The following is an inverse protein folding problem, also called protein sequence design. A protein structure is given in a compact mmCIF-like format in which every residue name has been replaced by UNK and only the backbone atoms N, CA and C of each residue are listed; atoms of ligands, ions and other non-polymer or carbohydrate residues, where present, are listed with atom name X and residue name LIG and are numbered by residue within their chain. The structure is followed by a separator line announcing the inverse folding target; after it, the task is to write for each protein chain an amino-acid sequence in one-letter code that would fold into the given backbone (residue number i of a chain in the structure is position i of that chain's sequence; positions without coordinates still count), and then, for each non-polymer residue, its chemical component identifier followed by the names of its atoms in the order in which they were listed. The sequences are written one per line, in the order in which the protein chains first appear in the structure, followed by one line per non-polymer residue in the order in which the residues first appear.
data_IF_705475384727
#
_entry.id   IF_705475384727
#
_cell.length_a   1.000
_cell.length_b   1.000
_cell.length_c   1.000
_cell.angle_alpha   90.00
_cell.angle_beta   90.00
_cell.angle_gamma   90.00
#
_symmetry.space_group_name_H-M   'P 1'
#
loop_
_entity.id
_entity.type
_entity.pdbx_description
1 polymer ?
#
# COMPACT_ATOMS: atom_id res chain seq x y z
N UNK A 1 25.59 -13.09 -8.65
CA UNK A 1 26.68 -14.09 -7.82
C UNK A 1 26.68 -13.30 -6.98
N UNK A 2 27.42 -11.97 -6.98
CA UNK A 2 27.91 -11.03 -6.03
C UNK A 2 26.74 -10.94 -4.62
N UNK A 3 25.87 -10.53 -4.87
CA UNK A 3 24.91 -10.36 -4.25
C UNK A 3 24.80 -11.37 -3.15
N UNK A 4 24.73 -13.16 -3.70
CA UNK A 4 24.41 -14.27 -2.82
C UNK A 4 25.47 -14.28 -2.04
N UNK A 5 26.61 -13.97 -3.00
CA UNK A 5 28.16 -14.40 -1.97
C UNK A 5 28.35 -13.57 -0.72
N UNK A 6 27.53 -12.52 -0.94
CA UNK A 6 27.32 -11.65 0.01
C UNK A 6 26.77 -11.81 1.15
N UNK A 7 25.45 -12.75 0.93
CA UNK A 7 24.01 -13.06 1.64
C UNK A 7 24.88 -13.92 2.62
N UNK A 8 25.90 -14.78 1.82
CA UNK A 8 26.43 -16.12 2.27
C UNK A 8 27.61 -15.97 3.54
N UNK A 9 27.83 -14.43 3.57
CA UNK A 9 29.35 -14.09 3.90
C UNK A 9 30.04 -14.70 3.43
N UNK A 10 30.60 -14.76 1.91
CA UNK A 10 31.38 -15.09 1.47
C UNK A 10 32.69 -14.37 0.67
N UNK A 11 33.67 -14.18 1.43
CA UNK A 11 34.91 -13.17 1.00
C UNK A 11 34.79 -13.67 -0.43
N UNK A 12 35.48 -14.34 -0.41
CA UNK A 12 35.63 -14.92 -2.01
C UNK A 12 34.47 -14.62 -3.30
N UNK A 13 34.59 -13.79 -4.13
CA UNK A 13 32.95 -13.85 -4.66
C UNK A 13 33.34 -14.62 -6.37
N UNK A 14 34.42 -15.62 -6.08
CA UNK A 14 34.41 -16.93 -7.03
C UNK A 14 34.42 -18.13 -6.19
N UNK A 15 33.95 -18.34 -5.16
CA UNK A 15 33.13 -19.27 -4.20
C UNK A 15 32.14 -19.73 -4.75
N UNK A 16 31.68 -19.10 -5.50
CA UNK A 16 29.93 -19.23 -6.07
C UNK A 16 29.93 -20.01 -7.52
N UNK A 17 30.84 -19.15 -8.05
CA UNK A 17 31.63 -19.62 -9.53
C UNK A 17 32.38 -21.43 -9.30
N UNK A 18 33.01 -21.24 -8.95
CA UNK A 18 33.37 -22.86 -8.22
C UNK A 18 32.80 -23.44 -8.02
N UNK A 19 31.37 -23.45 -7.01
CA UNK A 19 30.58 -23.94 -6.88
C UNK A 19 29.57 -25.10 -8.27
N UNK A 20 29.25 -23.75 -8.90
CA UNK A 20 28.21 -24.01 -10.08
C UNK A 20 29.23 -24.78 -11.18
N UNK A 21 30.25 -24.33 -11.12
CA UNK A 21 31.46 -25.10 -12.27
C UNK A 21 31.43 -27.15 -11.72
N UNK A 22 31.90 -27.10 -10.31
CA UNK A 22 31.88 -28.21 -9.73
C UNK A 22 30.07 -29.14 -9.82
N UNK A 23 28.99 -28.23 -9.28
CA UNK A 23 27.53 -28.95 -9.94
C UNK A 23 27.44 -29.38 -11.70
N UNK A 24 28.03 -28.71 -12.24
CA UNK A 24 27.99 -29.13 -13.94
C UNK A 24 28.79 -30.47 -14.23
N UNK A 25 30.25 -30.62 -13.29
CA UNK A 25 31.17 -31.69 -13.42
C UNK A 25 31.15 -32.64 -12.68
N UNK A 26 30.12 -32.89 -11.64
CA UNK A 26 30.88 -33.42 -10.47
C UNK A 26 29.38 -33.96 -9.56
N UNK A 27 28.34 -33.19 -9.40
CA UNK A 27 27.21 -33.23 -8.61
C UNK A 27 27.07 -34.85 -8.39
N UNK A 28 26.66 -35.82 -9.30
CA UNK A 28 26.42 -36.85 -9.35
C UNK A 28 27.02 -38.16 -8.48
N UNK A 29 28.89 -37.66 -8.68
CA UNK A 29 29.78 -38.79 -8.44
C UNK A 29 30.79 -38.12 -7.62
N UNK A 30 30.33 -37.07 -6.49
CA UNK A 30 30.81 -36.07 -5.29
C UNK A 30 31.08 -36.54 -4.39
N UNK A 31 32.39 -36.49 -4.13
CA UNK A 31 32.39 -36.92 -2.70
C UNK A 31 32.35 -35.70 -1.70
N UNK A 32 32.11 -34.43 -2.05
CA UNK A 32 32.29 -33.13 -1.33
C UNK A 32 31.29 -32.87 -0.59
N UNK A 33 31.43 -32.81 0.91
CA UNK A 33 30.38 -32.73 1.70
C UNK A 33 28.93 -31.49 1.17
N UNK A 34 30.00 -30.51 0.75
CA UNK A 34 29.05 -29.10 -0.19
C UNK A 34 27.74 -29.48 -1.25
N UNK A 35 28.83 -29.95 -2.19
CA UNK A 35 27.38 -30.47 -3.14
C UNK A 35 26.53 -31.61 -3.01
N UNK A 36 27.23 -32.60 -1.66
CA UNK A 36 26.06 -33.84 -1.64
C UNK A 36 24.79 -33.06 -0.96
N UNK A 37 25.24 -32.15 0.28
CA UNK A 37 24.26 -31.15 0.84
C UNK A 37 23.04 -30.51 -0.25
N UNK A 38 23.46 -29.68 -1.16
CA UNK A 38 23.07 -28.73 -1.95
C UNK A 38 22.41 -29.91 -2.77
N UNK A 39 22.83 -30.95 -3.30
CA UNK A 39 21.83 -31.44 -4.41
C UNK A 39 21.25 -32.81 -3.82
N UNK A 40 21.08 -33.06 -2.36
CA UNK A 40 20.30 -33.32 -1.67
C UNK A 40 19.22 -32.78 -1.42
N UNK A 41 19.24 -31.91 -0.87
CA UNK A 41 18.34 -30.53 -0.91
C UNK A 41 17.27 -30.22 -1.69
N UNK A 42 18.30 -29.92 -3.17
CA UNK A 42 17.81 -29.58 -4.55
C UNK A 42 16.44 -30.68 -5.12
N UNK A 43 17.40 -32.04 -4.89
CA UNK A 43 16.55 -33.71 -5.58
C UNK A 43 15.36 -33.64 -4.95
N UNK A 44 14.80 -33.48 -3.57
CA UNK A 44 14.10 -33.46 -2.91
C UNK A 44 13.10 -32.59 -3.01
N UNK A 45 13.34 -31.63 -3.31
CA UNK A 45 12.48 -30.48 -3.85
C UNK A 45 12.00 -30.37 -5.67
N UNK A 46 12.89 -31.33 -6.33
CA UNK A 46 11.90 -31.73 -7.57
C UNK A 46 13.29 -30.65 -8.54
N UNK A 47 14.19 -30.21 -8.32
CA UNK A 47 14.98 -29.29 -8.53
C UNK A 47 16.56 -30.17 -9.17
N UNK A 48 15.92 -30.50 -10.53
CA UNK A 48 17.17 -31.49 -11.12
C UNK A 48 17.90 -31.11 -12.68
N UNK A 49 18.06 -29.71 -12.74
CA UNK A 49 18.80 -29.06 -13.54
C UNK A 49 20.31 -29.42 -13.77
N UNK A 50 20.82 -29.08 -14.65
CA UNK A 50 22.53 -29.70 -14.94
C UNK A 50 23.11 -28.05 -14.65
N UNK A 51 22.67 -26.64 -14.78
CA UNK A 51 23.24 -25.70 -13.88
C UNK A 51 22.71 -25.77 -12.57
N UNK A 52 23.15 -24.44 -11.85
CA UNK A 52 22.73 -24.42 -10.43
C UNK A 52 22.46 -22.47 -11.27
N UNK A 53 22.57 -21.71 -11.96
CA UNK A 53 22.22 -20.09 -12.50
C UNK A 53 21.39 -20.39 -13.86
N UNK A 54 20.89 -19.52 -13.92
CA UNK A 54 19.70 -19.28 -15.66
C UNK A 54 20.47 -18.07 -16.26
N UNK A 55 20.55 -18.32 -17.40
CA UNK A 55 21.07 -17.09 -18.41
C UNK A 55 19.99 -16.33 -18.49
N UNK A 56 20.09 -14.71 -18.39
CA UNK A 56 19.01 -13.65 -18.67
C UNK A 56 19.89 -12.34 -19.21
N UNK A 57 19.12 -12.53 -21.00
CA UNK A 57 19.97 -11.73 -21.37
C UNK A 57 18.97 -10.17 -21.22
N UNK A 58 19.92 -9.46 -21.26
CA UNK A 58 19.91 -7.97 -20.76
C UNK A 58 19.94 -6.91 -22.10
N UNK A 59 19.51 -5.70 -22.26
CA UNK A 59 20.06 -4.50 -23.05
C UNK A 59 21.41 -4.54 -22.62
N UNK A 60 22.16 -4.60 -21.34
CA UNK A 60 23.56 -4.62 -21.55
C UNK A 60 23.80 -5.68 -21.49
N UNK A 61 23.80 -6.89 -22.01
CA UNK A 61 24.80 -8.66 -21.75
C UNK A 61 23.58 -9.38 -21.18
N UNK A 62 24.14 -10.67 -20.91
CA UNK A 62 24.23 -11.71 -20.51
C UNK A 62 23.91 -11.17 -18.82
N UNK A 63 23.24 -11.61 -18.22
CA UNK A 63 22.96 -11.98 -16.65
C UNK A 63 22.96 -13.47 -15.88
N UNK A 64 23.51 -13.39 -15.15
CA UNK A 64 23.37 -14.88 -14.11
C UNK A 64 22.33 -15.04 -13.06
N UNK A 65 21.32 -15.64 -13.46
CA UNK A 65 20.49 -15.48 -11.59
C UNK A 65 20.20 -16.68 -11.39
N UNK A 66 20.62 -16.84 -9.78
CA UNK A 66 20.35 -18.21 -9.10
C UNK A 66 18.68 -18.60 -8.93
N UNK A 67 18.05 -19.35 -8.96
CA UNK A 67 16.77 -19.38 -8.71
C UNK A 67 16.82 -19.33 -7.01
N UNK A 68 15.71 -19.17 -6.63
CA UNK A 68 15.34 -18.73 -4.89
C UNK A 68 15.52 -19.87 -4.12
N UNK A 69 15.50 -21.41 -5.05
CA UNK A 69 15.43 -22.70 -4.27
C UNK A 69 16.98 -22.84 -3.97
N UNK A 70 17.78 -22.87 -5.01
CA UNK A 70 19.60 -22.68 -4.97
C UNK A 70 20.12 -21.74 -4.07
N UNK A 71 19.30 -20.46 -4.21
CA UNK A 71 19.83 -19.27 -3.30
C UNK A 71 19.81 -19.82 -1.80
N UNK A 72 18.53 -20.62 -1.75
CA UNK A 72 18.28 -21.26 -0.02
C UNK A 72 18.89 -22.64 0.17
N UNK A 73 19.14 -23.43 -0.71
CA UNK A 73 20.12 -24.19 -0.30
C UNK A 73 21.79 -23.90 -0.02
N UNK A 74 22.33 -22.67 -1.26
CA UNK A 74 23.84 -22.37 -0.65
C UNK A 74 23.67 -21.87 0.78
N UNK A 75 22.47 -21.07 0.64
CA UNK A 75 22.41 -19.90 2.66
C UNK A 75 22.24 -21.04 3.39
N UNK A 76 21.53 -22.46 3.08
CA UNK A 76 21.30 -23.28 4.44
C UNK A 76 22.47 -23.80 4.57
N UNK A 77 23.40 -24.02 3.89
CA UNK A 77 24.80 -24.88 3.69
C UNK A 77 25.50 -23.96 4.55
N UNK A 78 26.00 -22.93 4.30
CA UNK A 78 26.52 -22.33 5.09
C UNK A 78 26.34 -21.52 6.23
N UNK A 79 25.20 -21.41 6.42
CA UNK A 79 24.16 -21.24 7.65
C UNK A 79 25.09 -22.24 9.14
N UNK A 80 24.45 -23.58 8.56
CA UNK A 80 24.83 -24.33 9.30
C UNK A 80 25.21 -25.91 9.46
N UNK A 81 25.44 -25.82 7.75
CA UNK A 81 26.49 -27.33 7.60
C UNK A 81 28.12 -27.38 7.53
N UNK A 82 28.44 -26.07 6.81
CA UNK A 82 29.89 -26.20 6.31
C UNK A 82 30.77 -25.93 7.32
N UNK A 83 32.02 -26.97 7.58
CA UNK A 83 33.17 -27.36 8.73
C UNK A 83 33.01 -26.12 10.03
N UNK A 84 32.81 -25.00 8.54
CA UNK A 84 32.94 -23.32 9.65
C UNK A 84 31.43 -22.47 8.98
N UNK A 85 30.37 -22.20 9.81
CA UNK A 85 29.45 -21.71 9.35
C UNK A 85 29.41 -20.24 9.73
N UNK A 86 29.00 -19.54 8.68
CA UNK A 86 29.20 -18.30 9.02
C UNK A 86 27.62 -17.46 9.36
N UNK A 87 28.13 -16.86 10.31
CA UNK A 87 27.24 -16.33 11.58
C UNK A 87 26.02 -15.00 10.61
N UNK A 88 26.66 -14.29 9.66
CA UNK A 88 25.80 -13.73 8.46
C UNK A 88 24.85 -14.49 8.20
N UNK A 89 25.42 -16.15 7.32
CA UNK A 89 24.22 -16.54 6.93
C UNK A 89 23.66 -16.62 7.53
N UNK A 90 23.97 -17.72 8.88
CA UNK A 90 22.70 -17.56 10.13
C UNK A 90 22.06 -16.91 10.11
N UNK A 91 22.42 -15.41 10.43
CA UNK A 91 21.39 -13.79 10.63
C UNK A 91 20.37 -13.95 9.68
N UNK A 92 21.11 -14.15 8.80
CA UNK A 92 19.97 -13.61 7.03
C UNK A 92 19.12 -15.04 7.11
N UNK A 93 19.12 -16.00 7.07
CA UNK A 93 18.33 -17.66 7.11
C UNK A 93 17.21 -17.24 8.16
N UNK A 94 18.15 -16.69 9.28
CA UNK A 94 16.67 -16.24 10.42
C UNK A 94 15.78 -15.36 10.55
N UNK A 95 16.34 -13.91 9.71
CA UNK A 95 15.81 -13.30 9.28
C UNK A 95 14.65 -13.65 8.07
N UNK A 96 14.88 -14.85 7.20
CA UNK A 96 13.98 -14.84 6.17
C UNK A 96 12.90 -16.09 6.63
N UNK A 97 13.37 -17.33 7.65
CA UNK A 97 12.71 -17.80 8.40
C UNK A 97 11.60 -17.11 9.18
N UNK A 98 11.90 -16.04 10.04
CA UNK A 98 10.89 -14.92 10.64
C UNK A 98 9.78 -14.32 9.57
N UNK A 99 10.12 -14.24 8.69
CA UNK A 99 9.64 -13.34 7.45
C UNK A 99 8.42 -14.53 6.67
N UNK A 100 9.09 -15.07 6.60
CA UNK A 100 7.96 -16.81 6.11
C UNK A 100 7.30 -17.33 7.21
N UNK A 101 7.43 -17.49 7.94
CA UNK A 101 6.63 -17.52 9.04
C UNK A 101 5.35 -16.37 9.32
N UNK A 102 5.61 -15.16 9.35
CA UNK A 102 5.00 -14.12 9.47
C UNK A 102 3.87 -14.07 8.19
N UNK A 103 4.50 -14.27 6.79
CA UNK A 103 3.66 -14.21 5.78
C UNK A 103 2.81 -15.43 5.75
N UNK A 104 3.44 -16.71 6.18
CA UNK A 104 2.33 -17.98 6.68
C UNK A 104 1.48 -17.99 7.62
N UNK A 105 1.54 -17.27 8.68
CA UNK A 105 0.20 -16.95 9.70
C UNK A 105 -0.57 -16.06 8.64
N UNK A 106 -0.13 -15.12 8.13
CA UNK A 106 -0.92 -13.76 7.24
C UNK A 106 -1.89 -14.38 6.58
N UNK A 107 -1.20 -15.66 5.19
CA UNK A 107 -2.28 -16.46 4.82
C UNK A 107 -3.36 -17.35 5.69
N UNK A 108 -2.85 -17.95 6.79
CA UNK A 108 -3.50 -18.98 7.47
C UNK A 108 -4.85 -18.14 8.04
N UNK A 109 -4.94 -17.21 8.62
CA UNK A 109 -5.53 -16.22 8.87
C UNK A 109 -6.41 -15.63 7.57
N UNK A 110 -6.53 -15.56 6.36
CA UNK A 110 -6.76 -14.42 5.51
C UNK A 110 -6.14 -13.04 5.69
N UNK A 111 -5.00 -12.64 6.75
CA UNK A 111 -4.59 -11.17 6.46
C UNK A 111 -3.30 -11.28 5.84
N UNK A 112 -3.63 -10.55 4.70
CA UNK A 112 -2.66 -9.28 3.83
C UNK A 112 -2.53 -8.15 4.35
N UNK A 113 -1.59 -7.52 4.74
CA UNK A 113 -1.16 -6.48 4.58
C UNK A 113 -1.00 -5.65 3.81
N UNK A 114 -0.47 -6.00 2.84
CA UNK A 114 0.11 -5.76 1.04
C UNK A 114 -1.36 -5.46 0.58
N UNK A 115 -2.24 -6.36 1.05
CA UNK A 115 -3.28 -6.27 0.22
C UNK A 115 -4.42 -4.84 0.45
N UNK A 116 -3.94 -5.02 1.83
CA UNK A 116 -4.58 -4.13 2.56
C UNK A 116 -4.15 -2.40 1.93
N UNK A 117 -2.86 -2.36 1.38
CA UNK A 117 -2.64 -1.00 1.38
C UNK A 117 -3.01 -0.82 0.48
N UNK A 118 -2.94 -1.74 -0.52
CA UNK A 118 -3.09 -1.95 -2.24
C UNK A 118 -5.18 -1.15 -2.53
N UNK A 119 -5.58 -2.10 -1.53
CA UNK A 119 -6.63 -2.00 -1.55
C UNK A 119 -7.36 -0.24 -1.52
N UNK A 120 -6.74 0.26 -0.61
CA UNK A 120 -6.67 1.73 -0.20
C UNK A 120 -6.55 2.37 -0.81
N UNK A 121 -5.42 2.31 -2.02
CA UNK A 121 -5.36 2.95 -3.02
C UNK A 121 -5.83 2.62 -4.12
N UNK A 122 -6.53 1.42 -4.15
CA UNK A 122 -6.94 0.86 -5.53
C UNK A 122 -8.84 1.68 -5.42
N UNK A 123 -9.44 1.33 -4.30
CA UNK A 123 -10.65 2.28 -4.20
C UNK A 123 -10.60 3.58 -4.21
N UNK A 124 -9.68 4.50 -3.93
CA UNK A 124 -9.75 6.09 -4.06
C UNK A 124 -9.34 6.15 -5.67
N UNK A 125 -8.32 5.43 -6.16
CA UNK A 125 -8.08 6.00 -7.47
C UNK A 125 -8.74 5.08 -8.52
N UNK A 126 -8.73 4.15 -8.39
CA UNK A 126 -10.01 3.79 -9.85
C UNK A 126 -11.10 5.07 -9.44
N UNK A 127 -11.87 5.47 -8.44
CA UNK A 127 -12.93 6.65 -8.32
C UNK A 127 -12.00 7.08 -9.06
N UNK A 128 -10.67 7.89 -8.77
CA UNK A 128 -10.13 9.42 -9.57
C UNK A 128 -10.69 9.20 -10.84
N UNK A 129 -10.00 8.03 -12.02
CA UNK A 129 -9.87 7.73 -12.73
C UNK A 129 -11.29 7.66 -13.62
N UNK A 130 -12.37 7.26 -12.92
CA UNK A 130 -13.23 6.74 -13.63
C UNK A 130 -14.14 8.75 -13.28
N UNK A 131 -13.83 9.74 -12.55
CA UNK A 131 -14.50 10.72 -12.13
C UNK A 131 -14.36 12.05 -12.44
N UNK A 132 -12.64 12.30 -12.52
CA UNK A 132 -12.08 13.32 -12.23
C UNK A 132 -12.62 14.67 -13.43
N UNK A 133 -12.27 14.15 -14.52
CA UNK A 133 -12.71 15.35 -15.48
C UNK A 133 -14.56 15.64 -15.52
N UNK A 134 -14.72 14.87 -15.26
CA UNK A 134 -16.61 14.40 -15.47
C UNK A 134 -17.51 15.57 -15.17
N UNK A 135 -16.95 16.82 -14.52
CA UNK A 135 -18.04 17.85 -14.03
C UNK A 135 -17.54 18.80 -15.22
N UNK A 136 -18.65 19.47 -16.03
CA UNK A 136 -18.74 19.98 -16.46
C UNK A 136 -17.72 21.35 -16.74
N UNK A 137 -17.35 22.23 -17.75
CA UNK A 137 -16.52 23.25 -17.91
C UNK A 137 -17.33 24.54 -17.04
N UNK A 138 -16.71 25.19 -16.25
CA UNK A 138 -16.69 26.10 -15.38
C UNK A 138 -17.38 25.81 -14.20
N UNK A 139 -17.78 24.43 -13.41
CA UNK A 139 -17.77 23.62 -12.47
C UNK A 139 -17.14 23.41 -11.85
N UNK A 140 -17.01 22.75 -10.69
CA UNK A 140 -16.29 21.73 -9.68
C UNK A 140 -17.33 20.98 -8.61
N UNK A 141 -16.66 19.50 -8.85
CA UNK A 141 -17.59 18.23 -7.93
C UNK A 141 -16.82 18.48 -6.47
N UNK A 142 -17.66 18.20 -5.43
CA UNK A 142 -17.03 17.96 -4.05
C UNK A 142 -15.91 16.46 -4.44
N UNK A 143 -16.30 16.04 -5.05
CA UNK A 143 -15.44 14.77 -5.23
C UNK A 143 -14.09 15.30 -5.74
N UNK A 144 -14.13 15.71 -6.79
CA UNK A 144 -12.45 16.63 -7.15
C UNK A 144 -11.84 17.12 -6.06
N UNK A 145 -12.49 17.86 -5.49
CA UNK A 145 -12.08 18.94 -4.19
C UNK A 145 -11.31 18.14 -3.10
N UNK A 146 -12.67 17.29 -3.19
CA UNK A 146 -11.77 16.10 -1.65
C UNK A 146 -10.26 14.75 -2.10
N UNK A 147 -10.64 14.79 -3.44
CA UNK A 147 -9.31 14.10 -4.11
C UNK A 147 -7.78 14.21 -3.16
N UNK A 148 -7.40 15.60 -2.93
CA UNK A 148 -6.51 16.23 -2.28
C UNK A 148 -6.35 15.40 -0.62
N UNK A 149 -7.66 16.04 -0.02
CA UNK A 149 -7.54 15.32 1.06
C UNK A 149 -8.12 14.40 1.50
N UNK A 150 -8.49 13.51 0.66
CA UNK A 150 -8.33 11.98 0.71
C UNK A 150 -7.25 11.39 0.76
N UNK A 151 -6.50 11.56 -0.74
CA UNK A 151 -5.24 11.43 -0.54
C UNK A 151 -4.01 11.79 0.69
N UNK A 152 -4.38 12.22 0.98
CA UNK A 152 -3.99 12.87 2.50
C UNK A 152 -4.39 12.05 3.90
N UNK A 153 -5.39 11.46 3.96
CA UNK A 153 -6.34 10.33 5.01
C UNK A 153 -5.87 9.41 4.74
N UNK A 154 -5.33 8.67 3.61
CA UNK A 154 -4.73 7.66 3.02
C UNK A 154 -3.83 7.52 3.15
N UNK A 155 -3.00 8.63 2.99
CA UNK A 155 -1.51 8.17 3.55
C UNK A 155 -1.33 8.09 5.00
N UNK A 156 -2.21 9.00 5.67
CA UNK A 156 -2.35 8.47 7.14
C UNK A 156 -2.88 7.50 8.07
N UNK A 157 -2.99 6.25 7.00
CA UNK A 157 -3.38 5.42 7.33
C UNK A 157 -5.50 5.29 7.31
N UNK A 158 -5.95 5.92 6.92
CA UNK A 158 -7.52 6.35 6.62
C UNK A 158 -7.65 4.89 5.66
N UNK A 159 -8.81 4.20 6.06
CA UNK A 159 -9.53 2.99 5.40
C UNK A 159 -10.60 4.27 4.21
N UNK A 160 -10.57 3.61 3.08
CA UNK A 160 -10.89 4.31 2.12
C UNK A 160 -11.85 3.27 1.50
N UNK A 161 -12.89 2.69 1.17
CA UNK A 161 -13.09 1.53 0.73
C UNK A 161 -14.61 2.04 0.71
N UNK A 162 -15.73 0.88 0.14
CA UNK A 162 -16.74 1.12 -0.27
C UNK A 162 -18.09 1.53 0.59
N UNK A 163 -17.63 1.35 2.32
CA UNK A 163 -18.55 1.62 3.14
C UNK A 163 -17.23 3.18 4.11
N UNK A 164 -16.79 3.77 3.31
CA UNK A 164 -16.06 5.00 3.94
C UNK A 164 -15.71 5.77 2.79
N UNK A 165 -16.44 6.45 2.82
CA UNK A 165 -16.24 7.65 1.00
C UNK A 165 -16.59 8.99 2.22
N UNK A 166 -15.36 9.76 2.16
CA UNK A 166 -15.25 10.84 3.09
C UNK A 166 -16.03 11.97 2.59
N UNK A 167 -15.86 12.26 0.65
CA UNK A 167 -16.94 13.11 0.30
C UNK A 167 -17.89 13.05 0.22
N UNK A 168 -18.79 11.70 0.22
CA UNK A 168 -19.75 11.72 0.35
C UNK A 168 -20.80 12.26 1.46
N UNK A 169 -19.88 11.93 2.51
CA UNK A 169 -20.72 13.19 3.97
C UNK A 169 -19.90 14.54 3.39
N UNK A 170 -18.89 15.13 2.89
CA UNK A 170 -18.77 16.18 2.73
C UNK A 170 -20.02 16.90 1.52
N UNK A 171 -20.49 16.45 0.76
CA UNK A 171 -21.23 16.39 -0.06
C UNK A 171 -22.77 16.82 0.08
N UNK A 172 -23.22 15.68 0.81
CA UNK A 172 -24.54 15.82 1.59
C UNK A 172 -24.45 17.06 2.83
N UNK A 173 -22.94 17.24 3.76
CA UNK A 173 -23.32 18.74 3.93
C UNK A 173 -23.18 20.23 3.78
N UNK A 174 -21.89 19.76 2.44
CA UNK A 174 -22.13 21.12 1.44
C UNK A 174 -23.90 21.34 0.84
N UNK A 175 -24.01 20.81 0.27
CA UNK A 175 -25.30 20.42 -0.28
C UNK A 175 -26.21 21.22 0.78
N UNK A 176 -26.77 21.03 2.12
CA UNK A 176 -27.61 21.22 2.98
C UNK A 176 -26.89 23.13 3.15
N UNK A 177 -26.03 23.32 3.38
CA UNK A 177 -25.00 24.48 3.56
C UNK A 177 -25.74 25.11 2.10
N UNK A 178 -25.41 25.05 1.10
CA UNK A 178 -25.72 25.47 -0.41
C UNK A 178 -26.91 25.54 -0.38
N UNK A 179 -27.96 25.08 0.22
CA UNK A 179 -29.25 25.69 0.04
C UNK A 179 -29.97 26.21 1.17
N UNK A 180 -29.41 26.29 2.59
CA UNK A 180 -29.48 27.23 3.46
C UNK A 180 -29.61 28.22 3.41
N UNK A 181 -28.33 28.33 2.66
CA UNK A 181 -27.64 29.79 2.35
C UNK A 181 -28.34 30.75 1.24
N UNK A 182 -28.97 30.14 -0.10
CA UNK A 182 -29.87 30.26 -1.18
C UNK A 182 -28.43 30.74 -1.89
N UNK A 183 -27.22 30.25 -2.28
CA UNK A 183 -26.33 30.59 -2.65
C UNK A 183 -26.59 30.29 -4.61
N UNK A 184 -27.64 29.37 -4.32
CA UNK A 184 -27.71 29.65 -5.68
C UNK A 184 -28.10 30.96 -6.47
N UNK A 185 -28.98 31.90 -5.72
CA UNK A 185 -28.96 33.14 -6.36
C UNK A 185 -28.03 34.19 -6.17
N UNK A 186 -26.60 33.96 -5.63
CA UNK A 186 -25.52 34.51 -5.67
C UNK A 186 -24.29 33.93 -6.66
N UNK A 187 -24.56 32.78 -6.88
CA UNK A 187 -23.63 31.94 -7.81
C UNK A 187 -23.91 31.11 -9.25
N UNK A 188 -25.53 31.01 -9.44
CA UNK A 188 -26.13 30.86 -10.09
C UNK A 188 -26.44 29.44 -10.17
N UNK A 189 -27.20 28.64 -10.58
CA UNK A 189 -27.67 27.14 -10.33
C UNK A 189 -26.37 25.90 -10.42
N UNK A 190 -26.43 24.82 -9.49
CA UNK A 190 -25.56 23.50 -9.51
C UNK A 190 -26.51 22.71 -10.44
N UNK A 191 -25.20 22.12 -11.35
CA UNK A 191 -25.84 20.71 -12.26
C UNK A 191 -25.57 19.50 -11.83
N UNK A 192 -26.39 18.86 -12.69
CA UNK A 192 -25.85 17.15 -12.66
C UNK A 192 -24.92 16.70 -13.24
N UNK A 193 -23.73 15.81 -12.80
CA UNK A 193 -22.36 15.45 -14.14
C UNK A 193 -22.86 13.61 -13.59
N UNK A 194 -22.31 13.20 -14.28
CA UNK A 194 -22.12 11.49 -13.93
C UNK A 194 -21.03 11.25 -12.98
N UNK A 195 -20.91 10.42 -12.45
CA UNK A 195 -20.28 10.03 -11.23
C UNK A 195 -20.54 8.23 -11.08
N UNK A 196 -19.66 7.73 -11.82
CA UNK A 196 -19.23 6.16 -11.77
C UNK A 196 -18.60 5.52 -10.62
N UNK A 197 -19.18 4.51 -9.85
CA UNK A 197 -18.66 3.91 -8.74
C UNK A 197 -17.77 2.47 -9.67
N UNK A 198 -16.69 1.75 -9.83
CA UNK A 198 -16.28 0.71 -9.64
C UNK A 198 -16.78 -0.64 -9.67
N UNK A 199 -17.08 -1.12 -10.50
CA UNK A 199 -18.19 -2.22 -10.72
C UNK A 199 -18.11 -3.35 -9.06
N UNK A 200 -16.66 -3.34 -8.37
CA UNK A 200 -16.37 -3.91 -6.58
C UNK A 200 -17.36 -2.82 -5.40
N UNK A 201 -17.83 -1.66 -6.21
CA UNK A 201 -18.11 -1.27 -5.03
C UNK A 201 -20.28 -1.76 -5.39
N UNK A 202 -20.81 -1.65 -4.04
CA UNK A 202 -22.19 -2.00 -4.10
C UNK A 202 -22.90 -0.52 -4.51
N UNK A 203 -22.81 0.14 -4.44
CA UNK A 203 -22.62 1.66 -5.37
C UNK A 203 -22.83 1.60 -7.29
N UNK A 204 -22.13 0.66 -7.40
CA UNK A 204 -22.22 0.50 -8.77
C UNK A 204 -23.30 -0.27 -9.38
N UNK A 205 -24.33 -0.60 -9.01
CA UNK A 205 -25.97 -1.11 -9.18
C UNK A 205 -26.60 0.02 -9.48
N UNK A 206 -26.47 1.03 -9.09
CA UNK A 206 -26.91 2.21 -9.59
C UNK A 206 -26.32 3.18 -10.59
N UNK A 207 -25.49 2.78 -11.05
CA UNK A 207 -24.37 3.69 -11.97
C UNK A 207 -25.61 4.03 -13.36
N UNK A 208 -24.94 5.54 -14.07
CA UNK A 208 -24.07 6.31 -13.50
C UNK A 208 -25.30 7.12 -12.40
N UNK A 209 -23.91 7.29 -11.28
CA UNK A 209 -25.06 8.56 -10.05
C UNK A 209 -24.90 10.25 -10.32
N UNK A 210 -25.71 11.18 -10.19
CA UNK A 210 -25.95 12.18 -10.66
C UNK A 210 -25.71 13.23 -9.30
N UNK A 211 -24.54 13.60 -8.63
CA UNK A 211 -24.26 14.13 -7.80
C UNK A 211 -24.12 15.67 -8.59
N UNK A 212 -23.90 16.94 -7.36
CA UNK A 212 -23.80 17.94 -8.54
C UNK A 212 -22.57 18.69 -8.13
N UNK A 213 -22.51 19.53 -9.71
CA UNK A 213 -21.17 20.36 -9.53
C UNK A 213 -21.70 21.29 -9.25
N UNK A 214 -20.86 22.44 -8.80
CA UNK A 214 -21.16 24.14 -8.28
C UNK A 214 -20.49 24.40 -9.77
N UNK A 215 -20.88 25.79 -9.58
CA UNK A 215 -19.98 26.50 -10.15
C UNK A 215 -18.46 27.33 -9.39
N UNK A 216 -17.48 27.82 -10.17
CA UNK A 216 -16.55 27.90 -10.01
C UNK A 216 -16.09 29.29 -9.20
N UNK A 217 -17.33 30.26 -9.56
CA UNK A 217 -17.64 31.31 -8.46
C UNK A 217 -17.42 30.82 -7.21
N UNK A 218 -18.31 30.07 -6.95
CA UNK A 218 -18.56 29.48 -5.11
C UNK A 218 -16.99 29.26 -4.77
N UNK A 219 -16.44 28.55 -5.73
CA UNK A 219 -15.30 27.71 -4.58
C UNK A 219 -14.59 28.05 -3.82
N UNK A 220 -14.03 29.47 -3.61
CA UNK A 220 -13.36 29.74 -2.49
C UNK A 220 -14.48 30.07 -1.08
N UNK A 221 -15.55 30.21 -1.41
CA UNK A 221 -16.75 30.24 -0.46
C UNK A 221 -16.60 28.53 0.46
N UNK A 222 -16.53 27.61 -0.78
CA UNK A 222 -16.70 25.95 -0.44
C UNK A 222 -15.41 25.86 0.37
N UNK A 223 -14.32 25.77 0.08
CA UNK A 223 -13.09 25.81 0.44
C UNK A 223 -12.84 26.25 1.73
N UNK A 224 -13.48 27.71 2.26
CA UNK A 224 -13.47 28.39 3.35
C UNK A 224 -14.37 27.47 4.66
N UNK A 225 -15.49 27.30 3.75
CA UNK A 225 -16.37 26.60 4.60
C UNK A 225 -15.78 24.84 4.84
N UNK A 226 -15.52 24.51 3.48
CA UNK A 226 -14.81 22.62 4.57
C UNK A 226 -13.81 23.03 5.23
N UNK A 227 -12.96 24.24 5.34
CA UNK A 227 -11.61 23.86 6.44
C UNK A 227 -11.70 24.48 7.83
N UNK A 228 -13.22 25.56 7.52
CA UNK A 228 -13.51 26.11 9.13
C UNK A 228 -15.04 25.28 9.49
N UNK A 229 -15.82 24.97 8.99
CA UNK A 229 -16.78 24.27 9.28
C UNK A 229 -17.09 23.28 8.81
N UNK A 230 -16.44 22.08 8.45
CA UNK A 230 -16.39 21.14 7.94
C UNK A 230 -15.49 20.03 8.88
N UNK A 231 -14.48 20.32 8.24
CA UNK A 231 -13.65 19.68 8.98
C UNK A 231 -13.17 19.91 10.60
N UNK A 232 -13.72 21.52 11.39
CA UNK A 232 -13.77 22.07 12.40
C UNK A 232 -14.61 21.45 12.91
N UNK A 233 -16.25 20.84 12.40
CA UNK A 233 -17.28 20.52 13.52
C UNK A 233 -17.37 19.24 12.98
N UNK A 234 -17.81 19.14 11.59
CA UNK A 234 -18.62 17.88 11.23
C UNK A 234 -17.74 16.66 11.08
N UNK A 235 -16.70 16.51 10.51
CA UNK A 235 -15.78 15.57 10.73
C UNK A 235 -15.26 14.54 11.74
N UNK A 236 -15.07 15.37 12.64
CA UNK A 236 -14.27 14.88 14.15
C UNK A 236 -16.27 13.77 14.31
N UNK A 237 -17.22 14.75 13.89
CA UNK A 237 -18.40 13.44 14.69
C UNK A 237 -18.56 12.15 13.14
N UNK A 238 -18.08 12.78 11.76
CA UNK A 238 -18.07 11.56 11.42
C UNK A 238 -17.11 10.25 11.26
N UNK A 239 -16.21 11.15 12.06
CA UNK A 239 -14.94 10.08 12.14
C UNK A 239 -15.20 8.93 13.10
N UNK A 240 -15.82 9.87 14.44
CA UNK A 240 -16.79 8.88 15.57
C UNK A 240 -17.89 7.80 15.53
N UNK A 241 -18.38 7.92 14.58
CA UNK A 241 -19.85 7.15 13.66
C UNK A 241 -18.65 5.82 12.70
N UNK A 242 -17.55 6.34 12.52
CA UNK A 242 -16.77 4.82 11.86
C UNK A 242 -16.26 4.49 12.89
N UNK A 243 -15.88 4.70 14.04
CA UNK A 243 -15.00 4.09 15.26
C UNK A 243 -16.64 3.66 15.83
N UNK A 244 -17.65 3.93 16.07
CA UNK A 244 -19.04 3.15 16.56
C UNK A 244 -19.04 2.38 15.71
N UNK A 245 -19.30 2.13 14.52
CA UNK A 245 -19.02 1.00 13.16
C UNK A 245 -17.99 -0.16 13.26
N UNK A 246 -16.86 0.46 14.30
CA UNK A 246 -15.79 -0.67 14.02
C UNK A 246 -15.03 -0.40 12.89
N UNK A 247 -15.16 0.64 12.13
CA UNK A 247 -14.09 0.82 11.17
C UNK A 247 -12.81 1.20 11.06
N UNK A 248 -12.78 1.87 12.37
CA UNK A 248 -11.80 2.83 12.04
C UNK A 248 -11.20 2.39 14.06
N UNK A 249 -9.92 2.77 14.77
CA UNK A 249 -10.35 2.31 16.38
C UNK A 249 -9.99 3.94 16.57
N UNK A 250 -10.63 3.88 17.55
CA UNK A 250 -10.27 5.55 18.69
C UNK A 250 -9.15 6.30 18.02
N UNK A 251 -7.77 5.47 18.50
CA UNK A 251 -6.28 5.75 18.05
C UNK A 251 -6.37 6.31 16.96
N UNK A 252 -6.47 5.85 16.00
CA UNK A 252 -7.00 6.13 14.36
C UNK A 252 -7.16 7.20 14.33
N UNK A 253 -8.49 7.54 14.44
CA UNK A 253 -9.38 8.63 14.76
C UNK A 253 -8.42 9.67 15.29
N UNK A 254 -8.17 9.85 16.61
CA UNK A 254 -7.69 10.97 17.25
C UNK A 254 -5.91 11.48 16.33
N UNK A 255 -5.55 10.39 16.01
CA UNK A 255 -4.30 10.96 14.90
C UNK A 255 -4.53 11.29 13.60
N UNK A 256 -5.75 11.12 12.96
CA UNK A 256 -6.01 11.58 11.81
C UNK A 256 -6.63 13.17 11.97
N UNK A 257 -7.05 13.38 13.49
CA UNK A 257 -8.02 15.23 13.96
C UNK A 257 -6.23 15.28 14.08
N UNK A 258 -5.81 14.66 14.51
CA UNK A 258 -3.85 15.45 15.17
C UNK A 258 -3.58 16.16 13.62
N UNK A 259 -3.32 15.16 12.36
CA UNK A 259 -2.66 15.40 11.33
C UNK A 259 -3.04 16.55 10.80
N UNK A 260 -4.53 16.26 10.27
CA UNK A 260 -5.57 17.27 9.73
C UNK A 260 -5.41 18.59 10.27
N UNK A 261 -5.41 19.37 11.75
CA UNK A 261 -5.29 20.29 12.05
C UNK A 261 -3.91 21.12 11.96
N UNK A 262 -2.40 20.04 11.76
CA UNK A 262 -1.39 20.54 11.48
C UNK A 262 -1.46 20.83 10.11
N UNK A 263 -2.22 20.12 9.15
CA UNK A 263 -2.03 20.34 7.67
C UNK A 263 -3.06 21.65 7.64
N UNK A 264 -3.74 22.09 8.63
CA UNK A 264 -4.94 23.18 8.43
C UNK A 264 -4.02 24.68 8.83
N UNK A 265 -3.40 24.28 9.94
CA UNK A 265 -2.44 24.98 10.42
C UNK A 265 -3.47 25.77 11.60
N UNK A 266 -4.23 25.19 12.00
CA UNK A 266 -4.91 25.71 13.14
C UNK A 266 -4.21 25.54 14.65
N UNK A 267 -4.08 26.38 15.27
CA UNK A 267 -3.34 26.29 16.54
C UNK A 267 -4.43 24.87 17.68
N UNK A 268 -2.99 24.02 17.88
CA UNK A 268 -3.25 23.34 18.63
C UNK A 268 -4.27 23.20 19.98
N UNK A 269 -6.15 23.04 19.51
CA UNK A 269 -6.78 23.26 21.08
C UNK A 269 -6.23 22.59 22.92
N UNK A 270 -5.15 22.02 22.69
CA UNK A 270 -4.43 21.01 23.61
C UNK A 270 -3.61 22.07 24.31
N UNK A 271 -3.26 23.44 24.25
CA UNK A 271 -3.07 24.17 24.76
C UNK A 271 -3.77 25.68 25.60
N UNK A 272 -5.13 25.26 25.06
CA UNK A 272 -6.33 25.75 25.90
C UNK A 272 -6.95 25.51 27.18
N UNK A 273 -6.04 24.46 27.47
CA UNK A 273 -6.67 23.64 28.62
C UNK A 273 -5.66 23.76 29.95
N UNK A 274 -4.67 24.15 29.61
CA UNK A 274 -3.58 24.77 31.11
C UNK A 274 -3.72 25.90 31.28
N UNK A 275 -4.52 26.50 31.21
CA UNK A 275 -4.36 27.50 31.34
C UNK A 275 -5.70 28.24 32.22
N UNK A 276 -6.40 27.93 33.08
CA UNK A 276 -6.88 27.76 34.57
C UNK A 276 -7.05 26.93 35.63
#
# INVERSE_FOLDING_TARGET
QRGLAAFCDLTNNGALSILSKEWEEERDNTTKERLIFIRDYLYERGYHENSLFIQLERNNGIVYAYPDIVCMAILEYYAFEAKEPKERAKQNFRLLARNSFREFIYRAVGYNPEVKELNRWKYFLDRVDANYDNPPSGFFSIFQEMVKHTHFLIKNKFIVNDKTIPDLSVGKAWGAYWSGNNLASQYGERVQYQHNYPDYYPQALSNPQHPWAYPNAVLPVFREWLENVYFASKFPKYLMDKVKQKQISLQTKDNILLTLNNMLGAPNTTQLLSSK
#
